data_IF_447378328532
#
_entry.id   IF_447378328532
#
_cell.length_a   1.000
_cell.length_b   1.000
_cell.length_c   1.000
_cell.angle_alpha   90.00
_cell.angle_beta   90.00
_cell.angle_gamma   90.00
#
_symmetry.space_group_name_H-M   'P 1'
#
loop_
_entity.id
_entity.type
_entity.pdbx_description
1 polymer ?
#
# COMPACT_ATOMS: atom_id res chain seq x y z
N UNK A 1 15.21 14.78 10.94
CA UNK A 1 13.63 13.50 10.53
C UNK A 1 13.13 13.81 9.69
N UNK A 2 12.47 13.03 8.70
CA UNK A 2 11.85 13.58 7.18
C UNK A 2 10.69 14.11 7.29
N UNK A 3 10.60 15.27 8.45
CA UNK A 3 9.66 15.77 8.52
C UNK A 3 9.58 17.08 9.70
N UNK A 4 10.98 17.59 9.88
CA UNK A 4 11.39 18.47 10.43
C UNK A 4 12.46 19.10 10.18
N UNK A 5 12.39 20.71 10.51
CA UNK A 5 14.00 21.26 10.33
C UNK A 5 15.46 20.99 10.77
N UNK A 6 16.71 21.10 10.20
CA UNK A 6 17.67 20.94 10.66
C UNK A 6 17.90 20.66 12.29
N UNK A 7 17.36 21.60 12.62
CA UNK A 7 16.73 21.91 14.09
C UNK A 7 16.02 20.80 15.30
N UNK A 8 15.52 19.60 14.36
CA UNK A 8 14.68 18.79 15.05
C UNK A 8 13.79 19.23 15.96
N UNK A 9 13.67 20.40 15.65
CA UNK A 9 12.46 20.77 16.75
C UNK A 9 11.22 21.65 16.23
N UNK A 10 11.43 22.52 15.05
CA UNK A 10 10.39 22.65 13.97
C UNK A 10 9.71 21.55 12.71
N UNK A 11 8.41 21.27 13.24
CA UNK A 11 7.83 20.19 12.19
C UNK A 11 7.46 20.53 10.76
N UNK A 12 7.32 20.48 9.84
CA UNK A 12 7.32 20.61 8.22
C UNK A 12 7.07 19.58 8.14
N UNK A 13 5.81 19.58 6.43
CA UNK A 13 5.75 18.50 5.66
C UNK A 13 6.60 17.60 5.35
N UNK A 14 6.21 16.16 5.34
CA UNK A 14 7.46 14.93 5.26
C UNK A 14 7.82 15.28 3.62
N UNK A 15 9.72 14.87 3.82
CA UNK A 15 10.20 15.13 2.09
C UNK A 15 11.05 14.04 2.13
N UNK A 16 12.03 13.90 1.34
CA UNK A 16 12.55 12.70 0.64
C UNK A 16 11.79 10.91 0.85
N UNK A 17 10.47 11.40 0.74
CA UNK A 17 9.54 10.21 1.19
C UNK A 17 9.76 9.16 -0.24
N UNK A 18 9.80 7.79 -0.55
CA UNK A 18 9.57 7.36 -1.59
C UNK A 18 8.28 7.05 -0.79
N UNK A 19 6.49 6.71 -1.77
CA UNK A 19 5.50 6.09 -1.32
C UNK A 19 5.41 5.77 -3.04
N UNK A 20 5.67 4.25 -3.11
CA UNK A 20 4.95 3.43 -3.91
C UNK A 20 4.42 2.55 -4.24
N UNK A 21 2.99 2.37 -5.17
CA UNK A 21 2.17 1.32 -4.73
C UNK A 21 1.42 1.35 -3.42
N UNK A 22 1.09 2.18 -2.75
CA UNK A 22 0.58 1.20 -1.73
C UNK A 22 -1.34 2.02 -1.99
N UNK A 23 -1.84 0.43 -1.11
CA UNK A 23 -3.40 1.01 -1.18
C UNK A 23 -3.88 1.35 0.15
N UNK A 24 -4.72 2.90 -0.02
CA UNK A 24 -5.22 2.79 1.19
C UNK A 24 -7.18 2.33 1.00
N UNK A 25 -7.47 1.56 2.15
CA UNK A 25 -8.93 1.68 1.79
C UNK A 25 -9.76 1.19 3.26
N UNK A 26 -11.06 1.80 3.17
CA UNK A 26 -11.82 2.21 4.62
C UNK A 26 -11.72 3.37 4.98
N UNK A 27 -10.80 4.46 4.84
CA UNK A 27 -10.16 5.17 5.56
C UNK A 27 -11.05 6.78 5.23
N UNK A 28 -10.95 7.84 6.28
CA UNK A 28 -11.22 9.16 5.99
C UNK A 28 -9.81 9.69 5.19
N UNK A 29 -8.77 9.45 5.21
CA UNK A 29 -7.98 10.75 4.74
C UNK A 29 -6.87 9.46 4.71
N UNK A 30 -6.33 9.60 3.15
CA UNK A 30 -5.54 8.16 2.75
C UNK A 30 -4.07 8.91 3.06
N UNK A 31 -3.55 10.39 2.77
CA UNK A 31 -2.41 10.85 2.83
C UNK A 31 -2.74 12.04 3.68
N UNK A 32 -1.81 12.50 4.50
CA UNK A 32 -1.38 14.09 5.54
C UNK A 32 0.06 14.19 5.97
N UNK A 33 0.17 15.58 6.01
CA UNK A 33 1.60 15.87 6.22
C UNK A 33 2.47 15.78 5.22
N UNK A 34 2.55 15.35 4.33
CA UNK A 34 3.53 15.08 3.09
C UNK A 34 3.86 16.60 2.33
N UNK A 35 4.54 16.96 1.89
CA UNK A 35 5.22 18.38 0.99
C UNK A 35 4.74 17.68 -0.21
N UNK A 36 5.51 17.91 -0.99
CA UNK A 36 4.77 18.36 -2.61
C UNK A 36 5.64 17.36 -3.39
N UNK A 37 5.03 16.94 -4.59
CA UNK A 37 5.71 15.33 -5.55
C UNK A 37 7.28 16.22 -5.97
N UNK A 38 7.62 17.67 -5.54
CA UNK A 38 8.99 17.61 -5.78
C UNK A 38 10.06 17.61 -4.88
N UNK A 39 9.37 17.47 -3.98
CA UNK A 39 10.46 16.97 -2.12
C UNK A 39 9.83 15.70 -2.09
N UNK A 40 9.25 14.95 -2.81
CA UNK A 40 8.66 13.09 -2.24
C UNK A 40 9.01 12.70 -4.05
N UNK A 41 9.37 11.10 -3.89
CA UNK A 41 8.90 10.20 -4.65
C UNK A 41 7.52 9.73 -4.15
N UNK A 42 6.89 10.09 -5.60
CA UNK A 42 5.25 9.55 -4.90
C UNK A 42 5.06 8.90 -6.30
N UNK A 43 4.79 7.50 -6.43
CA UNK A 43 4.57 6.62 -7.45
C UNK A 43 3.57 5.72 -7.21
N UNK A 44 2.11 6.66 -8.24
CA UNK A 44 1.48 4.87 -8.51
C UNK A 44 0.46 4.25 -6.90
N UNK A 45 -0.04 4.96 -6.07
CA UNK A 45 -1.00 4.57 -5.04
C UNK A 45 -2.06 5.16 -5.67
N UNK A 46 -3.17 3.86 -4.83
CA UNK A 46 -4.68 3.88 -4.67
C UNK A 46 -5.12 5.16 -4.52
N UNK A 47 -4.03 5.99 -3.89
CA UNK A 47 -4.86 7.54 -3.43
C UNK A 47 -4.31 8.92 -3.71
N UNK A 48 -3.48 8.42 -5.52
CA UNK A 48 -3.02 9.22 -6.08
C UNK A 48 -3.39 8.99 -8.14
N UNK A 49 -3.95 7.52 -8.04
CA UNK A 49 -4.60 6.93 -9.31
C UNK A 49 -5.83 7.55 -9.08
N UNK A 50 -6.72 7.36 -10.27
CA UNK A 50 -7.79 7.34 -10.77
C UNK A 50 -8.87 6.46 -10.50
N UNK A 51 -8.62 5.51 -9.17
CA UNK A 51 -9.48 4.54 -9.09
C UNK A 51 -9.84 4.73 -7.73
N UNK A 52 -11.35 3.79 -8.13
CA UNK A 52 -12.13 3.69 -6.86
C UNK A 52 -11.46 2.36 -5.98
N UNK A 53 -11.07 2.14 -4.86
CA UNK A 53 -11.46 0.75 -4.11
C UNK A 53 -12.58 0.79 -3.63
N UNK A 54 -13.06 -0.16 -3.52
CA UNK A 54 -14.58 -1.19 -2.62
C UNK A 54 -14.20 -2.33 -1.99
N UNK A 55 -15.08 -2.66 -1.33
CA UNK A 55 -15.16 -4.27 -0.37
C UNK A 55 -15.23 -5.08 -1.57
N UNK A 56 -15.55 -4.92 -2.98
CA UNK A 56 -15.64 -5.66 -3.74
C UNK A 56 -14.14 -5.90 -4.70
N UNK A 57 -13.43 -5.57 -4.33
CA UNK A 57 -11.85 -5.62 -4.97
C UNK A 57 -11.06 -6.56 -3.98
N UNK A 58 -11.49 -7.00 -2.95
CA UNK A 58 -10.94 -8.22 -1.91
C UNK A 58 -11.57 -9.31 -1.55
N UNK A 59 -10.67 -10.49 -1.61
CA UNK A 59 -10.98 -12.04 -1.30
C UNK A 59 -11.60 -11.95 -0.39
N UNK A 60 -11.10 -11.63 0.72
CA UNK A 60 -11.59 -11.18 2.46
C UNK A 60 -11.24 -9.67 2.78
N UNK A 61 -11.93 -10.00 3.68
CA UNK A 61 -11.70 -8.38 5.20
C UNK A 61 -12.05 -8.66 6.23
N UNK A 62 -12.30 -10.27 6.59
CA UNK A 62 -11.89 -10.75 8.11
C UNK A 62 -11.11 -10.39 8.77
N UNK A 63 -10.78 -9.67 9.74
CA UNK A 63 -9.61 -9.42 10.82
C UNK A 63 -9.23 -10.76 11.77
N UNK A 64 -9.89 -11.66 11.76
CA UNK A 64 -9.72 -12.51 12.33
C UNK A 64 -8.69 -13.59 11.87
N UNK A 65 -8.63 -13.72 10.83
CA UNK A 65 -7.74 -14.18 10.00
C UNK A 65 -6.43 -13.94 10.52
N UNK A 66 -5.49 -12.25 11.24
CA UNK A 66 -4.46 -11.94 11.34
C UNK A 66 -4.15 -12.03 12.75
N UNK A 67 -5.11 -13.30 13.82
CA UNK A 67 -4.83 -13.53 14.50
C UNK A 67 -4.30 -14.98 14.54
N UNK A 68 -4.49 -15.77 13.40
CA UNK A 68 -4.00 -17.28 13.05
C UNK A 68 -3.29 -17.25 13.48
N UNK A 69 -2.75 -18.68 13.98
CA UNK A 69 -1.35 -18.75 14.60
C UNK A 69 -0.39 -19.08 13.65
N UNK A 70 0.81 -18.99 13.45
CA UNK A 70 1.87 -18.74 12.24
C UNK A 70 1.80 -20.30 12.45
N UNK A 71 2.24 -20.82 11.31
CA UNK A 71 2.22 -22.20 10.50
C UNK A 71 3.82 -22.83 11.73
N UNK A 72 3.58 -24.10 11.68
CA UNK A 72 4.80 -24.50 12.35
C UNK A 72 6.26 -24.31 12.33
N UNK A 73 6.42 -23.83 10.83
CA UNK A 73 8.46 -23.23 10.55
C UNK A 73 8.17 -22.10 11.26
N UNK A 74 6.82 -21.49 11.68
CA UNK A 74 7.47 -20.12 12.09
C UNK A 74 6.64 -19.04 11.05
N UNK A 75 6.61 -19.07 9.81
CA UNK A 75 6.15 -18.49 8.65
C UNK A 75 4.41 -18.15 9.16
N UNK A 76 4.28 -16.89 8.41
CA UNK A 76 3.19 -15.91 8.96
C UNK A 76 1.74 -16.82 8.37
N UNK A 77 0.78 -16.76 8.96
CA UNK A 77 -1.07 -18.01 8.53
C UNK A 77 -1.07 -17.58 6.82
N UNK A 78 -1.23 -18.71 6.35
CA UNK A 78 -2.12 -18.31 5.07
C UNK A 78 -3.02 -17.59 5.33
N UNK A 79 -3.80 -16.50 4.85
CA UNK A 79 -5.15 -15.50 4.91
C UNK A 79 -5.76 -15.28 3.50
N UNK A 80 -6.78 -15.26 3.48
CA UNK A 80 -7.24 -14.00 2.31
C UNK A 80 -7.47 -12.17 2.68
N UNK A 81 -7.18 -12.29 3.74
CA UNK A 81 -7.28 -11.18 4.55
C UNK A 81 -6.52 -9.61 3.24
N UNK A 82 -7.31 -8.90 2.63
CA UNK A 82 -6.58 -7.77 2.35
C UNK A 82 -5.82 -8.52 0.92
N UNK A 83 -6.23 -9.81 0.35
CA UNK A 83 -5.79 -9.79 -0.85
C UNK A 83 -6.60 -9.55 -1.71
N UNK A 84 -6.39 -9.43 -3.27
CA UNK A 84 -7.25 -8.81 -4.23
C UNK A 84 -7.99 -9.64 -5.18
N UNK A 85 -8.95 -9.46 -4.71
CA UNK A 85 -10.53 -10.48 -5.65
C UNK A 85 -10.41 -10.37 -6.91
N UNK A 86 -10.31 -11.30 -7.93
CA UNK A 86 -9.79 -11.71 -9.35
C UNK A 86 -10.74 -10.47 -10.33
N UNK A 87 -9.75 -9.81 -11.26
CA UNK A 87 -11.01 -8.38 -11.67
C UNK A 87 -10.55 -7.06 -11.32
N UNK A 88 -10.30 -6.87 -9.90
CA UNK A 88 -9.64 -5.64 -9.30
C UNK A 88 -8.65 -5.28 -10.44
N UNK A 89 -9.60 -4.06 -10.62
CA UNK A 89 -8.85 -2.71 -11.19
C UNK A 89 -7.10 -2.63 -10.59
N UNK A 90 -7.12 -2.99 -8.95
CA UNK A 90 -5.59 -2.49 -8.89
C UNK A 90 -4.65 -3.80 -8.85
N UNK A 91 -5.12 -4.83 -9.75
CA UNK A 91 -4.02 -6.01 -10.17
C UNK A 91 -3.38 -5.23 -11.31
N UNK A 92 -2.10 -4.85 -11.51
CA UNK A 92 -1.21 -4.87 -12.60
C UNK A 92 -1.37 -2.97 -12.71
N UNK A 93 -1.81 -2.55 -11.72
CA UNK A 93 -2.01 -0.87 -11.51
C UNK A 93 -0.80 -0.39 -10.63
N UNK A 94 0.50 -0.93 -10.63
CA UNK A 94 1.06 -0.39 -9.81
C UNK A 94 2.47 -0.10 -10.77
N UNK A 95 3.86 0.03 -10.27
CA UNK A 95 4.97 0.44 -11.19
C UNK A 95 6.31 -0.57 -10.41
N UNK A 96 6.69 -0.95 -11.65
CA UNK A 96 8.00 -1.54 -11.26
C UNK A 96 9.29 -1.10 -10.50
N UNK A 97 9.61 -1.13 -8.88
CA UNK A 97 10.30 -0.59 -7.74
C UNK A 97 11.31 -2.30 -7.77
N UNK A 98 11.62 -2.57 -8.37
CA UNK A 98 12.69 -4.09 -8.68
C UNK A 98 12.39 -5.20 -7.65
N UNK A 99 10.99 -4.91 -7.25
CA UNK A 99 10.58 -6.48 -6.40
C UNK A 99 9.75 -7.15 -7.54
N UNK A 100 9.41 -8.38 -7.40
CA UNK A 100 9.31 -9.47 -7.87
C UNK A 100 7.42 -9.13 -7.76
N UNK A 101 6.77 -9.30 -9.28
CA UNK A 101 5.24 -9.12 -9.30
C UNK A 101 5.36 -10.22 -10.17
N UNK A 102 3.79 -10.51 -10.60
CA UNK A 102 2.93 -11.51 -11.49
C UNK A 102 2.44 -10.56 -12.20
N UNK A 103 2.31 -10.84 -13.66
CA UNK A 103 0.98 -10.78 -14.79
C UNK A 103 2.41 -9.47 -15.49
N UNK A 104 1.93 -8.14 -16.17
CA UNK A 104 2.42 -6.91 -16.60
C UNK A 104 3.22 -6.15 -15.81
N UNK A 105 3.02 -5.91 -14.35
CA UNK A 105 2.97 -4.86 -13.12
C UNK A 105 2.72 -4.93 -11.83
N UNK A 106 3.17 -4.77 -11.23
CA UNK A 106 3.28 -5.05 -9.69
C UNK A 106 1.25 -4.83 -9.46
N UNK A 107 0.85 -5.27 -8.39
CA UNK A 107 -0.65 -5.21 -8.18
C UNK A 107 -0.22 -4.02 -7.00
N UNK A 108 -1.88 -2.77 -6.48
CA UNK A 108 -1.35 -2.06 -5.67
C UNK A 108 -1.60 -2.99 -4.11
N UNK A 109 -0.92 -2.76 -3.40
CA UNK A 109 -1.05 -3.18 -1.89
C UNK A 109 0.15 -4.38 -1.43
N UNK A 110 -0.06 -4.82 -0.53
CA UNK A 110 1.12 -5.74 0.45
C UNK A 110 0.67 -7.28 -0.32
N UNK A 111 -0.29 -7.52 -1.38
CA UNK A 111 -0.06 -8.51 -2.14
C UNK A 111 -0.84 -8.81 -3.15
N UNK A 112 0.51 -9.78 -4.02
CA UNK A 112 0.19 -10.13 -5.82
C UNK A 112 -0.73 -11.19 -5.49
N UNK A 113 -1.80 -10.79 -6.35
CA UNK A 113 -2.59 -11.63 -7.26
C UNK A 113 -2.68 -13.49 -7.77
N UNK A 114 -2.77 -14.15 -8.06
CA UNK A 114 -2.25 -15.36 -8.23
C UNK A 114 -2.99 -15.68 -9.26
#
# INVERSE_FOLDING_TARGET
>A
MQSTLSDNLTDVPGYDHHLANNLGFGTRIEMINLGSASENDIGRNSFNLPLVVSAGDFVSLDESQLMRPRQANGDLPIITFATLAPGSALIDAGADTGEPFNGLAPDLGAFEAR
#
